data_IF_006142785780
#
_entry.id   IF_006142785780
#
_cell.length_a   1.000
_cell.length_b   1.000
_cell.length_c   1.000
_cell.angle_alpha   90.00
_cell.angle_beta   90.00
_cell.angle_gamma   90.00
#
_symmetry.space_group_name_H-M   'P 1'
#
loop_
_entity.id
_entity.type
_entity.pdbx_description
1 polymer ?
#
# COMPACT_ATOMS: atom_id res chain seq x y z
N UNK A 1 18.86 -1.55 -7.81
CA UNK A 1 18.76 -0.60 -6.32
C UNK A 1 19.63 -1.22 -5.21
N UNK A 2 19.75 -0.72 -3.98
CA UNK A 2 20.71 -1.00 -3.35
C UNK A 2 19.36 -1.21 -1.98
N UNK A 3 19.99 -2.03 -1.17
CA UNK A 3 18.92 -2.28 -0.10
C UNK A 3 18.39 -0.72 0.42
N UNK A 4 19.70 0.44 0.58
CA UNK A 4 19.29 1.54 1.06
C UNK A 4 18.26 2.33 0.43
N UNK A 5 18.50 1.94 -1.12
CA UNK A 5 17.78 2.96 -2.05
C UNK A 5 16.63 2.35 -1.99
N UNK A 6 15.93 1.22 -1.80
CA UNK A 6 15.13 0.48 -1.46
C UNK A 6 14.13 1.14 -0.29
N UNK A 7 14.71 0.66 1.17
CA UNK A 7 14.78 1.27 2.00
C UNK A 7 13.95 2.82 1.90
N UNK A 8 14.48 3.55 1.37
CA UNK A 8 14.34 4.92 1.24
C UNK A 8 12.48 5.17 0.33
N UNK A 9 13.13 4.91 -0.39
CA UNK A 9 11.54 4.50 -1.93
C UNK A 9 10.37 3.79 -0.88
N UNK A 10 10.79 2.57 -0.07
CA UNK A 10 9.69 1.95 0.33
C UNK A 10 8.90 2.74 1.35
N UNK A 11 10.00 3.48 2.78
CA UNK A 11 9.37 4.31 3.29
C UNK A 11 8.91 5.54 3.04
N UNK A 12 8.96 6.76 2.35
CA UNK A 12 8.65 7.70 1.71
C UNK A 12 6.91 6.77 0.78
N UNK A 13 6.88 5.84 -0.05
CA UNK A 13 5.69 5.33 0.05
C UNK A 13 4.72 5.15 1.15
N UNK A 14 4.99 4.85 2.59
CA UNK A 14 4.65 5.31 3.81
C UNK A 14 3.78 6.09 3.73
N UNK A 15 4.73 6.94 3.94
CA UNK A 15 4.56 8.44 3.78
C UNK A 15 3.33 9.48 3.15
N UNK A 16 3.40 9.01 1.84
CA UNK A 16 2.48 8.94 0.83
C UNK A 16 0.98 8.43 1.19
N UNK A 17 1.60 7.19 1.68
CA UNK A 17 -0.37 6.17 1.49
C UNK A 17 -0.88 6.86 2.83
N UNK A 18 -0.24 7.27 4.37
CA UNK A 18 -0.92 7.75 5.10
C UNK A 18 -1.31 9.03 5.02
N UNK A 19 -0.86 9.77 4.26
CA UNK A 19 -1.02 11.08 3.82
C UNK A 19 -2.31 11.21 3.14
N UNK A 20 -2.37 10.23 1.58
CA UNK A 20 -3.85 10.39 0.84
C UNK A 20 -4.56 9.77 1.60
N UNK A 21 -4.57 8.26 2.43
CA UNK A 21 -5.83 8.07 3.60
C UNK A 21 -6.33 9.30 4.24
N UNK A 22 -5.49 10.23 4.95
CA UNK A 22 -5.75 11.08 5.96
C UNK A 22 -6.68 12.27 4.66
N UNK A 23 -6.33 12.41 3.77
CA UNK A 23 -6.31 13.27 2.63
C UNK A 23 -7.87 12.92 2.06
N UNK A 24 -8.56 11.63 1.94
CA UNK A 24 -9.47 10.82 1.37
C UNK A 24 -10.69 11.30 2.48
N UNK A 25 -10.38 11.24 3.79
CA UNK A 25 -11.71 11.38 4.85
C UNK A 25 -12.36 9.73 5.12
N UNK A 26 -12.01 8.69 4.90
CA UNK A 26 -12.88 7.74 3.92
C UNK A 26 -13.23 6.71 5.00
N UNK A 27 -12.83 6.78 6.54
CA UNK A 27 -12.88 6.62 8.13
C UNK A 27 -12.22 5.34 7.88
N UNK A 28 -11.18 5.22 6.68
CA UNK A 28 -9.70 4.08 7.25
C UNK A 28 -8.49 5.02 7.88
N UNK A 29 -8.38 4.34 9.41
CA UNK A 29 -7.42 4.69 10.12
C UNK A 29 -5.83 3.64 9.61
N UNK A 30 -4.96 4.76 9.77
CA UNK A 30 -3.40 4.18 9.27
C UNK A 30 -2.60 3.71 10.69
N UNK A 31 -2.06 2.66 10.81
CA UNK A 31 -1.19 2.48 11.68
C UNK A 31 0.28 2.07 11.74
N UNK A 32 1.21 2.46 12.31
CA UNK A 32 2.78 2.19 11.38
C UNK A 32 3.26 1.29 12.45
N UNK A 33 3.94 0.33 12.36
CA UNK A 33 4.68 -0.92 13.18
C UNK A 33 6.06 -1.48 11.98
N UNK A 34 7.11 -0.93 12.34
CA UNK A 34 8.15 -1.31 11.64
C UNK A 34 7.63 -1.03 9.89
N UNK A 35 8.35 -1.75 9.51
CA UNK A 35 7.97 -2.39 8.17
C UNK A 35 6.57 -2.51 7.81
N UNK A 36 5.86 -2.47 8.61
CA UNK A 36 4.20 -2.94 8.29
C UNK A 36 3.51 -1.56 8.52
N UNK A 37 2.31 -1.24 7.77
CA UNK A 37 1.62 -0.15 7.59
C UNK A 37 0.10 -1.26 7.75
N UNK A 38 -1.05 -1.00 8.69
CA UNK A 38 -2.15 -1.29 8.73
C UNK A 38 -2.71 0.17 8.12
N UNK A 39 -3.97 -0.68 7.54
CA UNK A 39 -4.85 0.55 7.34
C UNK A 39 -6.17 -0.32 7.54
N UNK A 40 -7.22 0.21 8.35
CA UNK A 40 -8.58 -0.57 9.38
C UNK A 40 -9.65 0.49 8.96
N UNK A 41 -10.68 -0.22 8.24
CA UNK A 41 -11.97 0.56 8.47
C UNK A 41 -12.07 0.18 9.39
N UNK A 42 -13.75 1.07 10.60
CA UNK A 42 -14.25 1.00 11.35
C UNK A 42 -14.84 -0.54 12.04
N UNK A 43 -15.38 -1.08 10.40
CA UNK A 43 -15.39 -2.40 10.08
C UNK A 43 -15.02 -4.01 11.27
N UNK A 44 -13.41 -3.41 10.88
CA UNK A 44 -12.44 -4.01 11.13
C UNK A 44 -11.71 -4.85 10.53
N UNK A 45 -11.84 -4.44 9.12
CA UNK A 45 -11.46 -5.07 7.96
C UNK A 45 -10.37 -4.19 7.66
N UNK A 46 -9.28 -5.61 6.95
CA UNK A 46 -8.25 -4.34 7.23
C UNK A 46 -7.04 -4.68 5.69
N UNK A 47 -6.91 -3.74 4.92
CA UNK A 47 -5.12 -3.79 4.14
C UNK A 47 -4.20 -3.83 4.81
N UNK A 48 -3.44 -4.43 4.78
CA UNK A 48 -2.16 -4.59 5.09
C UNK A 48 -0.76 -4.90 4.34
N UNK A 49 0.47 -3.38 4.24
CA UNK A 49 1.31 -3.13 3.40
C UNK A 49 2.58 -3.57 4.18
N UNK A 50 3.41 -4.67 3.91
CA UNK A 50 4.86 -4.63 4.31
C UNK A 50 6.05 -4.46 3.20
N UNK A 51 7.12 -3.59 3.79
CA UNK A 51 8.81 -3.58 3.06
C UNK A 51 9.07 -5.05 3.32
N UNK A 52 9.29 -5.97 2.45
CA UNK A 52 9.78 -6.94 2.17
C UNK A 52 11.43 -6.76 1.81
N UNK A 53 12.32 -6.16 2.27
CA UNK A 53 13.41 -5.95 2.06
C UNK A 53 14.75 -6.90 1.41
N UNK A 54 14.41 -8.17 1.71
CA UNK A 54 15.16 -9.11 1.70
C UNK A 54 14.84 -9.44 -0.18
N UNK A 55 13.65 -9.32 -0.90
CA UNK A 55 13.03 -9.16 -1.94
C UNK A 55 13.26 -8.03 -2.78
N UNK A 56 13.52 -6.74 -1.89
CA UNK A 56 12.99 -5.40 -2.44
C UNK A 56 11.89 -5.32 -3.05
N UNK A 57 10.30 -5.75 -1.77
CA UNK A 57 9.12 -5.57 -2.65
C UNK A 57 8.63 -4.91 -1.49
N UNK A 58 7.50 -4.63 -1.87
CA UNK A 58 6.15 -4.04 -1.58
C UNK A 58 5.05 -5.04 -1.34
N UNK A 59 4.35 -5.52 -0.45
CA UNK A 59 3.81 -6.39 -0.48
C UNK A 59 2.44 -5.55 0.29
N UNK A 60 1.28 -6.19 -0.29
CA UNK A 60 -0.07 -5.59 0.07
C UNK A 60 -1.21 -7.19 0.12
N UNK A 61 -1.91 -7.14 1.29
CA UNK A 61 -2.82 -8.18 1.53
C UNK A 61 -3.96 -7.62 1.95
N UNK A 62 -5.14 -7.78 1.67
CA UNK A 62 -6.39 -7.87 1.88
C UNK A 62 -7.39 -8.98 1.69
N UNK A 63 -8.45 -8.94 2.64
CA UNK A 63 -9.43 -9.96 2.51
C UNK A 63 -9.74 -10.41 0.60
N UNK A 64 -9.27 -9.61 -0.34
CA UNK A 64 -9.81 -9.96 -1.99
C UNK A 64 -8.20 -10.45 -2.11
N UNK A 65 -7.29 -10.92 -1.44
CA UNK A 65 -5.46 -11.63 -1.70
C UNK A 65 -4.70 -11.27 -1.20
N UNK A 66 -3.15 -11.36 -1.59
CA UNK A 66 -2.10 -10.78 -1.60
C UNK A 66 -1.58 -10.56 -2.98
N UNK A 67 -0.60 -9.43 -3.23
CA UNK A 67 -0.20 -8.70 -4.00
C UNK A 67 1.49 -8.28 -3.91
N UNK A 68 2.34 -8.68 -4.58
CA UNK A 68 3.87 -8.41 -4.37
C UNK A 68 4.54 -7.14 -5.85
N UNK A 69 4.83 -6.12 -5.42
CA UNK A 69 5.24 -4.99 -5.92
C UNK A 69 6.86 -5.01 -6.33
N UNK A 70 7.32 -4.90 -7.71
CA UNK A 70 8.85 -3.84 -7.19
C UNK A 70 8.64 -2.63 -8.16
N UNK A 71 9.99 -1.82 -7.66
CA UNK A 71 10.06 -1.19 -8.45
C UNK A 71 10.70 -1.11 -9.60
N UNK A 72 9.75 -0.52 -10.90
CA UNK A 72 10.32 -0.68 -12.53
C UNK A 72 9.99 1.09 -13.13
N UNK A 73 11.14 1.58 -13.37
CA UNK A 73 11.04 3.05 -13.84
C UNK A 73 10.22 3.97 -13.24
N UNK A 74 10.48 3.71 -11.78
CA UNK A 74 10.35 5.01 -10.47
C UNK A 74 8.85 3.99 -10.16
N UNK A 75 8.30 3.26 -10.77
CA UNK A 75 6.69 3.12 -10.38
C UNK A 75 6.62 1.94 -9.18
N UNK A 76 6.00 1.18 -8.34
CA UNK A 76 5.88 -0.02 -7.65
C UNK A 76 4.83 -0.83 -8.85
N UNK A 77 5.04 -1.25 -9.66
CA UNK A 77 4.20 -2.31 -10.43
C UNK A 77 3.92 -3.70 -9.82
N UNK A 78 2.96 -4.07 -10.02
CA UNK A 78 2.69 -6.03 -9.79
C UNK A 78 3.31 -6.91 -10.49
N UNK A 79 3.82 -7.53 -9.39
CA UNK A 79 4.77 -8.88 -10.37
C UNK A 79 3.88 -9.74 -11.60
N UNK A 80 2.88 -9.72 -11.26
CA UNK A 80 1.56 -10.47 -11.99
C UNK A 80 0.91 -10.09 -12.40
N UNK A 81 0.78 -8.70 -12.79
CA UNK A 81 -0.10 -8.38 -14.16
C UNK A 81 -0.08 -6.74 -14.45
N UNK A 82 1.41 -6.40 -13.65
CA UNK A 82 1.72 -5.17 -13.91
C UNK A 82 1.26 -4.18 -13.68
N UNK A 83 -0.18 -3.80 -12.92
CA UNK A 83 -0.79 -3.15 -12.38
C UNK A 83 -0.18 -2.13 -11.36
N UNK A 84 -0.68 -0.81 -11.16
CA UNK A 84 0.03 0.08 -10.82
C UNK A 84 -0.60 -0.17 -9.18
N UNK A 85 0.42 -0.03 -8.33
CA UNK A 85 -0.02 0.42 -7.06
C UNK A 85 -0.82 0.45 -6.47
N UNK A 86 -0.51 2.43 -6.55
CA UNK A 86 -2.01 3.29 -6.09
C UNK A 86 -3.46 2.83 -6.98
N UNK A 87 -3.24 2.45 -8.10
CA UNK A 87 -4.71 0.97 -8.70
C UNK A 87 -5.23 0.48 -7.78
N UNK A 88 -3.81 -0.43 -7.17
CA UNK A 88 -4.50 -1.77 -6.70
C UNK A 88 -4.84 -1.07 -5.20
N UNK A 89 -3.87 -0.08 -4.53
CA UNK A 89 -4.40 -0.21 -3.32
C UNK A 89 -5.97 1.12 -3.19
N UNK A 90 -6.02 1.60 -3.86
CA UNK A 90 -7.24 2.25 -4.01
C UNK A 90 -8.39 1.25 -4.59
N UNK A 91 -8.45 -0.14 -5.01
CA UNK A 91 -9.63 -0.86 -4.76
C UNK A 91 -9.68 -1.72 -3.46
N UNK A 92 -9.00 -1.93 -3.02
CA UNK A 92 -8.47 -2.49 -1.43
C UNK A 92 -9.38 -1.15 -0.54
N UNK A 93 -8.57 0.15 -0.31
CA UNK A 93 -9.06 0.86 0.50
C UNK A 93 -11.22 1.08 0.30
N UNK A 94 -11.53 1.31 -1.50
CA UNK A 94 -13.01 1.21 -1.95
C UNK A 94 -13.69 -0.02 -0.97
N UNK A 95 -12.89 -1.14 -1.08
CA UNK A 95 -13.49 -1.98 -0.88
C UNK A 95 -13.86 -2.61 1.05
N UNK A 96 -12.76 -1.71 1.66
CA UNK A 96 -12.88 -2.27 3.56
C UNK A 96 -13.51 -0.94 3.94
N UNK A 97 -13.60 0.16 3.14
CA UNK A 97 -14.25 1.80 3.32
C UNK A 97 -15.84 1.47 2.90
N UNK A 98 -16.34 0.33 2.22
CA UNK A 98 -17.46 0.04 1.20
C UNK A 98 -18.27 1.07 0.40
N UNK A 99 -17.08 2.19 0.08
CA UNK A 99 -17.18 3.39 -0.38
C UNK A 99 -15.77 3.49 -1.34
N UNK A 100 -16.35 4.65 -2.85
CA UNK A 100 -15.20 4.34 -4.31
C UNK A 100 -14.31 5.26 -3.58
N UNK A 101 -13.28 5.14 -3.34
CA UNK A 101 -11.76 5.35 -3.00
C UNK A 101 -10.91 5.66 -3.91
N UNK A 102 -10.76 6.90 -4.41
CA UNK A 102 -9.47 6.66 -5.15
C UNK A 102 -8.16 7.52 -4.59
N UNK A 103 -7.12 6.41 -4.29
CA UNK A 103 -5.76 7.42 -3.60
C UNK A 103 -4.61 7.37 -4.81
N UNK A 104 -3.80 8.47 -4.54
CA UNK A 104 -3.12 8.72 -5.80
C UNK A 104 -2.05 9.30 -5.12
N UNK A 105 -0.50 9.37 -5.35
CA UNK A 105 0.88 9.40 -5.18
C UNK A 105 1.09 11.47 -5.26
#
# INVERSE_FOLDING_TARGET
>A
MTETEFLQQATALFDRIEAAVEEADVGVDSERAGNVLTLEADSGEQVVINLHAPTQQVWLASRQGGLHFTMVDGQWSCTRNAADFWVELSKAVSFIAEEQVQLTA
#
